data_IF_355357289773
#
_entry.id   IF_355357289773
#
_cell.length_a   1.000
_cell.length_b   1.000
_cell.length_c   1.000
_cell.angle_alpha   90.00
_cell.angle_beta   90.00
_cell.angle_gamma   90.00
#
_symmetry.space_group_name_H-M   'P 1'
#
loop_
_entity.id
_entity.type
_entity.pdbx_description
1 polymer ?
#
# COMPACT_ATOMS: atom_id res chain seq x y z
N UNK A 1 -15.49 -14.62 3.53
CA UNK A 1 -15.26 -13.31 2.67
C UNK A 1 -15.57 -13.28 1.13
N UNK A 2 -15.97 -11.49 0.84
CA UNK A 2 -15.76 -11.34 -0.87
C UNK A 2 -15.36 -11.06 -1.19
N UNK A 3 -14.24 -11.94 -2.23
CA UNK A 3 -12.77 -10.73 -3.09
C UNK A 3 -13.24 -10.08 -4.26
N UNK A 4 -14.28 -10.00 -4.18
CA UNK A 4 -15.26 -9.07 -5.68
C UNK A 4 -14.96 -7.90 -5.53
N UNK A 5 -15.90 -7.84 -3.78
CA UNK A 5 -15.93 -6.49 -3.08
C UNK A 5 -15.12 -5.92 -2.68
N UNK A 6 -14.05 -7.07 -2.21
CA UNK A 6 -12.90 -6.29 -1.73
C UNK A 6 -12.04 -5.64 -2.53
N UNK A 7 -12.15 -6.44 -3.82
CA UNK A 7 -11.27 -5.88 -5.48
C UNK A 7 -12.17 -4.13 -5.86
N UNK A 8 -13.55 -4.29 -5.17
CA UNK A 8 -13.46 -2.99 -5.74
C UNK A 8 -13.07 -1.86 -4.42
N UNK A 9 -13.39 -2.19 -3.28
CA UNK A 9 -12.36 -1.62 -1.91
C UNK A 9 -10.98 -1.17 -2.23
N UNK A 10 -10.41 -2.02 -2.93
CA UNK A 10 -8.87 -1.68 -3.70
C UNK A 10 -9.34 -0.92 -4.55
N UNK A 11 -9.81 -0.49 -5.84
CA UNK A 11 -10.16 0.00 -6.77
C UNK A 11 -10.61 1.25 -6.42
N UNK A 12 -12.02 1.77 -5.41
CA UNK A 12 -11.57 2.46 -5.33
C UNK A 12 -10.67 3.81 -4.13
N UNK A 13 -10.02 3.17 -3.73
CA UNK A 13 -8.86 4.02 -2.93
C UNK A 13 -7.22 3.99 -4.07
N UNK A 14 -7.38 3.06 -4.64
CA UNK A 14 -6.44 3.10 -5.89
C UNK A 14 -6.01 4.83 -6.47
N UNK A 15 -7.09 5.52 -6.54
CA UNK A 15 -7.27 6.49 -7.12
C UNK A 15 -6.82 7.45 -6.50
N UNK A 16 -7.02 7.67 -5.30
CA UNK A 16 -6.80 8.33 -4.02
C UNK A 16 -5.25 8.29 -3.78
N UNK A 17 -4.69 6.99 -3.91
CA UNK A 17 -3.18 6.68 -3.12
C UNK A 17 -2.35 7.50 -4.76
N UNK A 18 -3.24 7.25 -5.94
CA UNK A 18 -2.42 7.44 -7.28
C UNK A 18 -1.91 8.87 -7.34
N UNK A 19 -2.94 9.65 -6.84
CA UNK A 19 -3.46 11.30 -6.88
C UNK A 19 -2.34 11.73 -5.64
N UNK A 20 -1.97 10.74 -4.63
CA UNK A 20 -1.30 11.23 -3.45
C UNK A 20 0.52 10.73 -4.03
N UNK A 21 0.54 10.31 -5.21
CA UNK A 21 2.02 10.02 -6.22
C UNK A 21 2.74 8.66 -5.79
N UNK A 22 1.57 8.01 -5.21
CA UNK A 22 2.16 6.10 -5.41
C UNK A 22 1.81 5.68 -6.70
N UNK A 23 2.48 4.44 -6.85
CA UNK A 23 2.07 3.89 -8.31
C UNK A 23 1.71 2.56 -7.49
N UNK A 24 0.23 2.11 -7.68
CA UNK A 24 -0.44 1.44 -7.74
C UNK A 24 -0.80 0.17 -8.74
N UNK A 25 0.04 -0.96 -8.89
CA UNK A 25 0.00 -1.93 -9.81
C UNK A 25 -1.84 -2.43 -9.80
N UNK A 26 -1.94 -3.53 -11.14
CA UNK A 26 -3.33 -4.04 -10.90
C UNK A 26 -3.30 -4.91 -9.90
N UNK A 27 -4.66 -4.65 -9.44
CA UNK A 27 -5.22 -6.42 -8.85
C UNK A 27 -4.77 -7.56 -9.33
N UNK A 28 -4.03 -8.42 -8.80
CA UNK A 28 -3.89 -9.71 -9.09
C UNK A 28 -4.74 -10.55 -8.52
N UNK A 29 -4.99 -11.78 -8.76
CA UNK A 29 -5.87 -13.02 -8.82
C UNK A 29 -5.62 -13.94 -8.80
N UNK A 30 -5.30 -15.13 -7.68
CA UNK A 30 -5.18 -16.86 -7.60
C UNK A 30 -6.55 -17.32 -7.93
N UNK A 31 -6.50 -18.37 -8.48
CA UNK A 31 -7.58 -19.47 -8.40
C UNK A 31 -7.52 -20.38 -8.05
N UNK A 32 -8.08 -20.47 -7.28
CA UNK A 32 -8.14 -21.96 -5.69
C UNK A 32 -8.50 -23.36 -7.16
N UNK A 33 -9.04 -23.29 -8.27
CA UNK A 33 -9.14 -24.37 -8.55
C UNK A 33 -8.26 -25.11 -9.41
N UNK A 34 -7.10 -24.11 -10.45
CA UNK A 34 -5.87 -23.75 -11.27
C UNK A 34 -4.67 -24.69 -10.51
N UNK A 35 -4.03 -25.58 -11.63
CA UNK A 35 -2.89 -26.24 -11.23
C UNK A 35 -2.01 -25.60 -10.90
N UNK A 36 -1.39 -26.62 -10.24
CA UNK A 36 -0.14 -25.92 -9.69
C UNK A 36 0.87 -25.85 -10.53
N UNK A 37 1.85 -25.06 -10.78
CA UNK A 37 1.97 -24.04 -9.75
C UNK A 37 0.77 -22.63 -9.97
N UNK A 38 -0.24 -22.65 -9.57
CA UNK A 38 -0.93 -21.37 -10.06
C UNK A 38 -0.48 -20.11 -10.49
N UNK A 39 -0.84 -19.85 -11.28
CA UNK A 39 -0.57 -18.33 -12.14
C UNK A 39 -1.56 -17.17 -11.38
N UNK A 40 -0.52 -16.19 -11.00
CA UNK A 40 -1.50 -14.80 -10.79
C UNK A 40 -2.26 -14.19 -11.88
N UNK A 41 -3.33 -13.96 -11.99
CA UNK A 41 -3.92 -13.21 -13.47
C UNK A 41 -4.38 -11.89 -13.04
N UNK A 42 -4.42 -10.77 -13.86
CA UNK A 42 -4.94 -9.45 -13.60
C UNK A 42 -6.57 -9.87 -14.27
N UNK A 43 -6.63 -9.98 -15.34
CA UNK A 43 -8.05 -10.42 -15.50
C UNK A 43 -8.95 -11.45 -14.78
N UNK A 44 -9.80 -10.49 -13.99
CA UNK A 44 -11.11 -11.49 -13.16
C UNK A 44 -12.13 -12.32 -13.95
N UNK A 45 -11.93 -11.99 -15.35
CA UNK A 45 -12.80 -13.18 -16.09
C UNK A 45 -12.12 -14.63 -16.19
N UNK A 46 -11.09 -14.16 -16.07
CA UNK A 46 -10.11 -15.78 -16.19
C UNK A 46 -10.02 -16.51 -14.90
N UNK A 47 -10.38 -16.00 -13.84
CA UNK A 47 -10.90 -16.50 -12.70
C UNK A 47 -11.76 -16.79 -12.43
N UNK A 48 -12.26 -19.03 -11.88
CA UNK A 48 -13.17 -19.36 -11.50
C UNK A 48 -13.72 -19.68 -10.34
N UNK A 49 -12.78 -19.98 -9.57
CA UNK A 49 -12.75 -19.85 -7.87
C UNK A 49 -11.61 -19.01 -7.54
N UNK A 50 -11.97 -17.44 -7.02
CA UNK A 50 -11.41 -16.53 -6.81
C UNK A 50 -10.69 -17.14 -5.06
N UNK A 51 -9.26 -17.83 -4.78
CA UNK A 51 -8.94 -18.08 -3.66
C UNK A 51 -8.02 -16.57 -3.16
N UNK A 52 -7.51 -15.70 -3.66
CA UNK A 52 -6.97 -14.26 -3.14
C UNK A 52 -6.98 -13.33 -4.20
N UNK A 53 -7.22 -12.26 -3.47
CA UNK A 53 -6.99 -11.05 -4.35
C UNK A 53 -5.61 -10.10 -3.57
N UNK A 54 -4.83 -9.61 -4.44
CA UNK A 54 -3.18 -8.75 -4.38
C UNK A 54 -3.24 -7.59 -4.85
N UNK A 55 -2.60 -6.86 -4.48
CA UNK A 55 -2.01 -6.02 -4.52
C UNK A 55 -0.82 -4.93 -4.16
N UNK A 56 0.12 -4.06 -4.99
CA UNK A 56 1.61 -3.73 -4.93
C UNK A 56 1.38 -2.42 -4.92
N UNK A 57 2.04 -1.47 -4.26
CA UNK A 57 1.97 -0.29 -3.73
C UNK A 57 3.54 -0.09 -3.68
N UNK A 58 3.74 0.85 -4.63
CA UNK A 58 5.09 1.46 -4.98
C UNK A 58 5.24 2.80 -4.33
N UNK A 59 6.46 4.08 -3.74
CA UNK A 59 6.24 5.19 -3.32
C UNK A 59 7.81 5.02 -3.40
N UNK A 60 7.85 6.88 -2.99
CA UNK A 60 9.68 7.20 -3.17
C UNK A 60 10.39 5.95 -2.51
N UNK A 61 11.64 6.23 -2.64
CA UNK A 61 12.84 5.59 -1.79
C UNK A 61 12.75 4.19 -1.79
N UNK A 62 12.25 3.11 -3.13
CA UNK A 62 11.85 1.99 -3.28
C UNK A 62 10.91 1.34 -2.55
N UNK A 63 10.19 2.10 -1.56
CA UNK A 63 9.13 1.80 -0.31
C UNK A 63 8.18 0.74 -1.17
N UNK A 64 7.88 0.13 -0.66
CA UNK A 64 6.90 -1.24 -0.99
C UNK A 64 6.05 -1.28 0.17
N UNK A 65 4.57 -1.98 -0.11
CA UNK A 65 3.40 -2.42 0.17
C UNK A 65 2.76 -3.62 -0.86
N UNK A 66 3.56 -4.79 -0.19
CA UNK A 66 2.27 -5.76 -0.98
C UNK A 66 1.34 -6.48 -0.14
N UNK A 67 -0.10 -6.79 -0.49
CA UNK A 67 -0.93 -7.01 0.04
C UNK A 67 -1.60 -7.92 -0.36
N UNK A 68 -2.16 -9.46 -0.03
CA UNK A 68 -2.84 -10.12 -0.62
C UNK A 68 -3.72 -10.76 0.41
N UNK A 69 -5.23 -10.58 -0.10
CA UNK A 69 -6.28 -11.11 0.73
C UNK A 69 -6.57 -12.39 0.40
N UNK A 70 -6.50 -13.11 1.02
CA UNK A 70 -7.33 -14.68 0.79
C UNK A 70 -9.02 -14.64 1.45
N UNK A 71 -9.76 -15.61 0.69
CA UNK A 71 -11.10 -15.70 1.11
C UNK A 71 -11.11 -16.34 2.44
N UNK A 72 -10.42 -16.32 2.87
CA UNK A 72 -10.45 -17.19 4.50
C UNK A 72 -10.46 -16.02 5.53
N UNK A 73 -10.67 -14.77 5.18
CA UNK A 73 -10.64 -13.35 5.65
C UNK A 73 -9.23 -12.86 6.86
N UNK A 74 -7.71 -13.96 6.08
CA UNK A 74 -7.13 -13.13 6.37
C UNK A 74 -6.30 -12.78 5.28
N UNK A 75 -4.71 -11.72 5.46
CA UNK A 75 -4.38 -10.99 4.44
C UNK A 75 -2.57 -11.49 4.55
N UNK A 76 -1.74 -11.82 3.67
CA UNK A 76 -0.42 -11.37 3.68
C UNK A 76 -0.20 -9.84 3.45
N UNK A 77 0.43 -9.30 4.17
CA UNK A 77 0.40 -7.89 4.47
C UNK A 77 2.29 -7.92 4.33
N UNK A 78 3.05 -7.17 3.34
CA UNK A 78 4.69 -7.38 3.53
C UNK A 78 5.05 -5.94 3.16
N UNK A 79 5.98 -5.34 4.08
CA UNK A 79 5.85 -4.14 3.22
C UNK A 79 7.77 -3.82 3.67
N UNK A 80 8.50 -2.95 2.52
CA UNK A 80 10.06 -2.59 2.54
C UNK A 80 9.67 -1.24 2.18
N UNK A 81 9.88 -0.43 3.57
CA UNK A 81 10.16 1.26 3.93
C UNK A 81 11.35 1.58 3.59
N UNK A 82 12.41 0.71 2.98
CA UNK A 82 14.04 1.52 2.90
C UNK A 82 14.63 0.86 4.25
N UNK A 83 16.09 1.00 3.89
CA UNK A 83 16.93 0.42 4.68
C UNK A 83 16.55 -0.90 5.56
N UNK A 84 16.98 -1.10 6.53
CA UNK A 84 16.42 -2.45 7.43
C UNK A 84 14.86 -2.23 7.74
N UNK A 85 13.98 -1.22 7.78
CA UNK A 85 12.59 -1.19 7.97
C UNK A 85 11.63 -1.68 7.06
N UNK A 86 11.72 -3.08 6.85
CA UNK A 86 10.94 -4.13 6.34
C UNK A 86 10.30 -5.18 7.07
N UNK A 87 9.30 -6.00 6.95
CA UNK A 87 8.27 -6.71 7.64
C UNK A 87 6.99 -7.39 7.25
N UNK A 88 6.28 -8.17 7.95
CA UNK A 88 4.84 -8.37 7.64
C UNK A 88 4.48 -7.82 8.58
N UNK A 89 2.84 -7.75 8.77
CA UNK A 89 2.22 -6.90 9.35
C UNK A 89 0.74 -8.34 9.54
N UNK A 90 0.27 -8.31 10.79
CA UNK A 90 -0.42 -9.10 11.39
C UNK A 90 -2.04 -8.47 10.78
N UNK A 91 -2.55 -9.44 10.42
CA UNK A 91 -3.48 -8.90 8.93
C UNK A 91 -4.53 -10.76 9.42
N UNK A 92 -4.89 -11.03 10.11
CA UNK A 92 -6.03 -11.88 10.20
C UNK A 92 -7.29 -11.52 10.73
N UNK A 93 -8.59 -12.04 10.82
CA UNK A 93 -9.74 -12.17 11.17
C UNK A 93 -10.59 -10.74 10.79
N UNK A 94 -10.36 -10.61 9.03
CA UNK A 94 -11.25 -9.56 8.13
C UNK A 94 -12.62 -10.08 8.24
N UNK A 95 -13.23 -9.75 8.64
CA UNK A 95 -14.69 -10.05 8.74
C UNK A 95 -15.60 -9.45 7.28
N UNK A 96 -15.19 -8.80 6.23
CA UNK A 96 -15.80 -8.25 5.69
C UNK A 96 -14.49 -7.64 4.42
N UNK A 97 -15.20 -6.43 3.83
CA UNK A 97 -14.83 -6.18 2.55
C UNK A 97 -14.70 -4.58 3.43
N UNK A 98 -15.47 -4.06 3.34
CA UNK A 98 -15.45 -2.91 4.47
C UNK A 98 -14.04 -2.66 5.09
N UNK A 99 -14.11 -3.43 6.08
CA UNK A 99 -13.42 -3.89 7.07
C UNK A 99 -12.15 -4.10 6.73
N UNK A 100 -11.72 -4.59 5.55
CA UNK A 100 -10.41 -4.80 4.06
C UNK A 100 -9.82 -3.00 4.34
N UNK A 101 -10.92 -2.62 3.42
CA UNK A 101 -10.86 -1.19 2.90
C UNK A 101 -10.33 -0.77 4.15
N UNK A 102 -11.02 -0.59 5.01
CA UNK A 102 -10.10 0.17 6.72
C UNK A 102 -8.96 -0.39 6.83
N UNK A 103 -8.67 -1.47 6.83
CA UNK A 103 -7.03 -2.20 6.78
C UNK A 103 -6.04 -1.72 6.24
N UNK A 104 -6.92 -1.23 5.00
CA UNK A 104 -5.47 -0.97 3.79
C UNK A 104 -5.11 0.34 3.74
N UNK A 105 -6.20 1.51 4.56
CA UNK A 105 -6.21 2.60 5.10
C UNK A 105 -5.07 2.85 6.08
N UNK A 106 -4.93 2.22 6.82
CA UNK A 106 -3.95 1.58 8.17
C UNK A 106 -2.44 1.41 7.62
N UNK A 107 -2.10 -0.08 7.08
CA UNK A 107 -1.20 -0.69 6.63
C UNK A 107 -0.78 0.72 5.28
N UNK A 108 -1.36 1.60 4.36
CA UNK A 108 -0.82 2.33 3.74
C UNK A 108 -0.20 4.16 3.98
N UNK A 109 -1.02 4.16 5.64
CA UNK A 109 -0.52 5.24 6.17
C UNK A 109 0.65 5.23 7.19
N UNK A 110 0.81 3.55 7.53
CA UNK A 110 1.99 2.90 8.09
C UNK A 110 3.42 3.15 7.14
N UNK A 111 3.43 2.67 5.93
CA UNK A 111 4.33 2.47 5.43
C UNK A 111 4.51 3.55 4.47
N UNK A 112 3.52 4.87 4.02
CA UNK A 112 3.80 5.85 3.33
C UNK A 112 3.52 7.24 3.64
N UNK A 113 3.07 7.20 5.47
CA UNK A 113 2.28 8.26 5.80
C UNK A 113 3.43 9.15 6.28
N UNK A 114 4.23 8.80 6.72
CA UNK A 114 5.60 10.17 7.27
C UNK A 114 7.24 10.00 6.59
N UNK A 115 6.89 9.57 5.61
CA UNK A 115 7.79 10.27 4.16
C UNK A 115 8.14 10.67 2.84
N UNK A 116 6.55 10.64 2.41
CA UNK A 116 6.00 11.06 1.11
C UNK A 116 5.26 12.96 1.99
N UNK A 117 6.05 13.78 2.00
CA UNK A 117 5.56 15.38 2.30
C UNK A 117 4.12 15.61 1.88
N UNK A 118 3.37 15.22 2.63
CA UNK A 118 2.08 15.75 2.73
C UNK A 118 1.87 16.72 3.38
N UNK A 119 2.76 17.97 3.68
CA UNK A 119 2.83 18.92 3.95
C UNK A 119 4.16 19.80 4.37
N UNK A 120 4.20 20.18 2.75
CA UNK A 120 5.34 21.42 2.30
C UNK A 120 4.97 22.93 1.89
N UNK A 121 4.24 23.38 3.19
CA UNK A 121 4.11 24.56 3.44
C UNK A 121 4.09 24.95 5.11
N UNK A 122 5.35 25.67 5.14
CA UNK A 122 5.18 26.39 6.20
C UNK A 122 6.93 26.75 6.55
N UNK A 123 7.32 27.70 6.33
CA UNK A 123 8.84 27.68 6.78
C UNK A 123 9.92 27.81 5.91
N UNK A 124 10.18 29.05 5.20
CA UNK A 124 11.38 29.73 4.50
C UNK A 124 12.64 29.86 5.58
N UNK A 125 13.51 29.82 5.26
CA UNK A 125 14.98 29.86 6.07
C UNK A 125 15.30 31.62 6.12
N UNK A 126 15.81 31.79 6.94
CA UNK A 126 16.31 33.56 7.55
C UNK A 126 17.28 32.44 8.21
N UNK A 127 18.56 31.91 7.55
CA UNK A 127 20.10 31.83 7.66
C UNK A 127 20.84 33.43 7.37
N UNK A 128 21.00 34.64 8.18
CA UNK A 128 21.26 35.99 8.35
C UNK A 128 22.98 35.46 8.82
N UNK A 129 23.40 35.20 7.74
CA UNK A 129 25.15 35.07 7.84
C UNK A 129 25.67 36.71 7.81
N UNK A 130 26.56 36.83 8.89
CA UNK A 130 27.72 38.11 8.48
C UNK A 130 27.77 39.19 8.48
N UNK A 131 28.43 40.03 9.20
CA UNK A 131 29.74 40.62 9.66
C UNK A 131 30.10 41.59 10.05
N UNK A 132 31.52 41.95 11.41
CA UNK A 132 31.87 43.42 11.52
C UNK A 132 31.45 43.91 12.55
N UNK A 133 32.13 44.36 12.76
CA UNK A 133 33.84 44.69 13.51
C UNK A 133 33.91 45.51 14.88
N UNK A 134 35.35 45.52 15.54
CA UNK A 134 36.34 46.41 16.15
C UNK A 134 36.21 47.39 16.39
N UNK A 135 36.82 47.89 17.72
CA UNK A 135 37.26 49.11 17.88
C UNK A 135 36.10 49.59 19.32
N UNK A 136 36.81 50.35 20.69
CA UNK A 136 37.90 50.70 20.94
C UNK A 136 37.98 50.25 22.41
#
# INVERSE_FOLDING_TARGET
MDLDEAAAELAARARAWRAAGLAVAEPTWRDGTAPWPQRLETDRSRVSDPDSVGVLLSGPGETLLSVVLFRGGWADVAYFAGGDDAGALPASGIGSAAEFGTRLDVWVARVFGERGGLNASGGRGAVSGESGGAGE
#
